data_IF_640489665006
#
_entry.id   IF_640489665006
#
_cell.length_a   1.000
_cell.length_b   1.000
_cell.length_c   1.000
_cell.angle_alpha   90.00
_cell.angle_beta   90.00
_cell.angle_gamma   90.00
#
_symmetry.space_group_name_H-M   'P 1'
#
loop_
_entity.id
_entity.type
_entity.pdbx_description
1 polymer ?
#
# COMPACT_ATOMS: atom_id res chain seq x y z
N UNK A 1 14.02 -23.25 -37.65
CA UNK A 1 14.04 -23.95 -38.98
C UNK A 1 14.72 -24.96 -39.04
N UNK A 2 16.46 -25.11 -39.34
CA UNK A 2 16.94 -26.54 -38.77
C UNK A 2 16.28 -27.62 -38.50
N UNK A 3 15.53 -27.83 -36.98
CA UNK A 3 15.02 -28.94 -36.78
C UNK A 3 14.17 -29.55 -37.34
N UNK A 4 13.35 -28.16 -37.95
CA UNK A 4 12.25 -28.71 -38.56
C UNK A 4 12.29 -29.61 -40.06
N UNK A 5 13.48 -28.82 -40.79
CA UNK A 5 13.82 -29.34 -42.17
C UNK A 5 14.66 -30.45 -42.07
N UNK A 6 15.72 -31.13 -41.00
CA UNK A 6 16.42 -31.94 -40.56
C UNK A 6 15.30 -33.40 -40.05
N UNK A 7 14.22 -32.90 -39.47
CA UNK A 7 13.28 -34.06 -38.70
C UNK A 7 12.34 -34.20 -40.03
N UNK A 8 11.75 -33.46 -40.75
CA UNK A 8 10.67 -33.47 -41.78
C UNK A 8 9.31 -33.11 -40.63
N UNK A 9 9.70 -32.70 -39.57
CA UNK A 9 8.54 -32.50 -38.80
C UNK A 9 7.98 -30.99 -38.75
N UNK A 10 6.30 -31.03 -38.37
CA UNK A 10 5.79 -29.84 -38.62
C UNK A 10 5.78 -29.38 -37.55
N UNK A 11 6.20 -28.17 -37.32
CA UNK A 11 6.42 -27.33 -36.14
C UNK A 11 5.44 -25.84 -36.31
N UNK A 12 5.04 -25.60 -34.70
CA UNK A 12 4.68 -24.01 -34.50
C UNK A 12 4.65 -23.51 -33.52
N UNK A 13 5.48 -22.37 -33.29
CA UNK A 13 6.10 -21.85 -32.26
C UNK A 13 5.12 -21.02 -31.92
N UNK A 14 4.92 -20.17 -30.22
CA UNK A 14 4.23 -19.17 -30.60
C UNK A 14 4.62 -18.23 -29.10
N UNK A 15 5.01 -17.80 -29.41
CA UNK A 15 5.61 -16.50 -28.12
C UNK A 15 4.70 -14.64 -27.89
N UNK A 16 4.46 -14.87 -26.69
CA UNK A 16 3.66 -13.79 -26.28
C UNK A 16 5.00 -13.09 -25.67
N UNK A 17 4.51 -11.64 -26.20
CA UNK A 17 5.65 -10.70 -26.04
C UNK A 17 5.21 -9.07 -25.51
N UNK A 18 4.93 -9.50 -24.21
CA UNK A 18 3.80 -8.58 -23.16
C UNK A 18 4.10 -6.69 -23.55
N UNK A 19 5.16 -6.45 -23.98
CA UNK A 19 6.26 -5.39 -23.95
C UNK A 19 6.02 -5.04 -25.45
N UNK A 20 5.64 -5.32 -26.41
CA UNK A 20 5.93 -5.60 -27.71
C UNK A 20 4.99 -4.61 -28.42
N UNK A 21 3.93 -3.90 -29.47
CA UNK A 21 3.28 -3.28 -30.10
C UNK A 21 2.37 -4.52 -30.93
N UNK A 22 3.77 -5.71 -31.27
CA UNK A 22 2.64 -6.85 -31.70
C UNK A 22 2.91 -8.00 -30.54
N UNK A 23 1.63 -7.64 -29.77
CA UNK A 23 1.37 -8.85 -29.09
C UNK A 23 2.05 -10.58 -29.21
N UNK A 24 2.05 -10.82 -29.70
CA UNK A 24 2.57 -12.47 -30.45
C UNK A 24 3.54 -12.14 -31.45
N UNK A 25 4.78 -13.18 -31.16
CA UNK A 25 5.31 -13.84 -32.55
C UNK A 25 5.05 -15.31 -32.67
N UNK A 26 4.33 -15.21 -34.35
CA UNK A 26 4.13 -16.90 -34.67
C UNK A 26 5.34 -17.58 -35.29
N UNK A 27 6.02 -18.54 -35.09
CA UNK A 27 6.83 -18.57 -36.05
C UNK A 27 6.38 -20.06 -36.93
N UNK A 28 6.16 -20.99 -38.16
CA UNK A 28 5.61 -21.97 -38.58
C UNK A 28 7.03 -22.28 -39.53
N UNK A 29 7.02 -23.69 -39.35
CA UNK A 29 7.80 -24.46 -40.05
C UNK A 29 7.64 -24.25 -41.51
N UNK A 30 8.43 -24.35 -42.58
CA UNK A 30 7.73 -24.68 -44.58
C UNK A 30 7.34 -26.34 -44.52
N UNK A 31 7.42 -26.70 -43.85
CA UNK A 31 6.62 -28.50 -43.83
C UNK A 31 5.47 -28.12 -43.47
N UNK A 32 4.92 -27.70 -42.77
CA UNK A 32 3.36 -27.26 -41.94
C UNK A 32 2.81 -26.60 -43.15
N UNK A 33 3.67 -25.78 -43.30
CA UNK A 33 3.05 -24.45 -44.22
C UNK A 33 2.56 -25.13 -45.42
N UNK A 34 3.26 -25.89 -46.15
CA UNK A 34 2.96 -26.57 -47.13
C UNK A 34 2.11 -27.89 -47.30
N UNK A 35 2.42 -28.48 -46.36
CA UNK A 35 1.59 -29.96 -45.99
C UNK A 35 0.13 -29.78 -45.40
N UNK A 36 -0.24 -29.11 -44.41
CA UNK A 36 -0.96 -28.73 -43.62
C UNK A 36 -1.40 -27.96 -43.49
N UNK A 37 -2.36 -26.68 -44.65
CA UNK A 37 -2.65 -25.40 -44.38
C UNK A 37 -3.93 -25.17 -43.80
N UNK A 38 -4.64 -26.24 -43.65
CA UNK A 38 -6.54 -26.11 -42.48
C UNK A 38 -5.84 -26.53 -41.22
N UNK A 39 -5.00 -27.41 -41.16
CA UNK A 39 -4.56 -27.18 -40.15
C UNK A 39 -3.82 -26.04 -39.26
N UNK A 40 -3.09 -25.68 -39.80
CA UNK A 40 -2.43 -24.59 -39.35
C UNK A 40 -2.97 -23.12 -39.24
N UNK A 41 -4.14 -23.10 -40.34
CA UNK A 41 -5.15 -22.30 -39.93
C UNK A 41 -6.16 -22.59 -38.55
N UNK A 42 -6.27 -23.81 -38.49
CA UNK A 42 -7.18 -24.27 -36.78
C UNK A 42 -6.05 -23.97 -36.12
N UNK A 43 -4.96 -23.80 -36.22
CA UNK A 43 -3.78 -23.80 -34.71
C UNK A 43 -3.86 -22.00 -34.58
N UNK A 44 -3.97 -21.51 -35.67
CA UNK A 44 -3.77 -19.57 -35.44
C UNK A 44 -4.87 -19.20 -34.86
N UNK A 45 -6.54 -19.90 -35.49
CA UNK A 45 -7.36 -19.24 -34.89
C UNK A 45 -7.49 -20.20 -33.26
N UNK A 46 -7.21 -20.93 -32.73
CA UNK A 46 -6.95 -21.43 -31.26
C UNK A 46 -6.02 -20.33 -30.50
N UNK A 47 -5.18 -20.28 -30.87
CA UNK A 47 -3.92 -19.80 -30.53
C UNK A 47 -4.20 -18.33 -30.37
N UNK A 48 -5.03 -17.52 -31.61
CA UNK A 48 -5.54 -16.40 -31.02
C UNK A 48 -6.60 -16.06 -30.38
N UNK A 49 -7.87 -17.10 -30.33
CA UNK A 49 -8.64 -17.20 -28.96
C UNK A 49 -7.80 -17.41 -27.68
N UNK A 50 -6.86 -18.55 -27.42
CA UNK A 50 -6.36 -18.30 -25.87
C UNK A 50 -5.35 -17.07 -25.54
N UNK A 51 -4.98 -16.26 -27.03
CA UNK A 51 -4.32 -15.30 -26.21
C UNK A 51 -4.59 -14.24 -26.27
N UNK A 52 -6.19 -13.73 -26.73
CA UNK A 52 -7.67 -12.72 -26.86
C UNK A 52 -7.82 -13.16 -25.26
N UNK A 53 -8.24 -14.54 -24.85
CA UNK A 53 -8.46 -14.84 -23.59
C UNK A 53 -7.59 -14.34 -21.96
N UNK A 54 -6.29 -14.43 -22.60
CA UNK A 54 -5.19 -14.35 -21.61
C UNK A 54 -4.99 -12.90 -21.33
N UNK A 55 -4.83 -12.21 -22.46
CA UNK A 55 -4.62 -10.60 -22.49
C UNK A 55 -6.01 -10.22 -21.49
N UNK A 56 -7.30 -10.50 -21.93
CA UNK A 56 -8.07 -9.84 -21.03
C UNK A 56 -8.06 -10.78 -19.44
N UNK A 57 -8.15 -10.91 -19.34
CA UNK A 57 -7.48 -12.10 -17.62
C UNK A 57 -6.78 -10.59 -17.28
N UNK A 58 -5.45 -10.93 -17.91
CA UNK A 58 -4.32 -10.05 -17.53
C UNK A 58 -5.09 -8.77 -17.25
N UNK A 59 -5.46 -7.91 -18.29
CA UNK A 59 -6.24 -6.34 -17.99
C UNK A 59 -7.34 -6.59 -16.93
N UNK A 60 -7.91 -7.78 -16.48
CA UNK A 60 -8.91 -7.53 -15.09
C UNK A 60 -7.85 -7.76 -14.18
N UNK A 61 -6.71 -8.70 -14.15
CA UNK A 61 -6.19 -8.60 -12.69
C UNK A 61 -5.09 -7.01 -12.44
N UNK A 62 -4.86 -6.61 -13.63
CA UNK A 62 -4.40 -5.20 -13.93
C UNK A 62 -5.27 -4.23 -13.20
N UNK A 63 -6.41 -4.26 -13.56
CA UNK A 63 -7.80 -3.10 -12.93
C UNK A 63 -7.55 -3.44 -11.78
N UNK A 64 -7.82 -4.61 -11.13
CA UNK A 64 -8.25 -5.08 -9.83
C UNK A 64 -7.17 -4.51 -8.81
N UNK A 65 -5.58 -5.07 -9.35
CA UNK A 65 -4.86 -4.47 -8.30
C UNK A 65 -4.44 -2.94 -8.31
N UNK A 66 -5.08 -2.06 -9.39
CA UNK A 66 -5.07 -0.72 -9.61
C UNK A 66 -5.93 0.28 -8.31
N UNK A 67 -7.31 -0.67 -8.26
CA UNK A 67 -8.31 -0.41 -7.66
C UNK A 67 -7.65 -0.67 -5.70
N UNK A 68 -6.74 -2.00 -5.97
CA UNK A 68 -6.48 -2.41 -4.71
C UNK A 68 -5.43 -0.97 -4.01
N UNK A 69 -4.54 -0.96 -4.99
CA UNK A 69 -3.57 0.01 -4.74
C UNK A 69 -4.37 1.64 -3.99
N UNK A 70 -5.39 1.83 -5.11
CA UNK A 70 -6.11 3.53 -4.84
C UNK A 70 -6.16 2.90 -3.57
N UNK A 71 -7.54 2.02 -3.47
CA UNK A 71 -7.89 2.15 -2.04
C UNK A 71 -7.07 2.27 -0.58
N UNK A 72 -5.87 0.92 -0.62
CA UNK A 72 -4.66 1.04 0.07
C UNK A 72 -4.52 2.94 0.31
N UNK A 73 -4.10 3.12 -0.71
CA UNK A 73 -3.52 4.89 -0.71
C UNK A 73 -4.53 5.60 -0.21
N UNK A 74 -6.00 5.30 -0.34
CA UNK A 74 -6.85 6.52 0.41
C UNK A 74 -6.55 5.89 2.13
N UNK A 75 -6.96 4.91 2.57
CA UNK A 75 -6.63 4.14 3.72
C UNK A 75 -5.72 4.96 4.99
N UNK A 76 -4.37 4.53 3.87
CA UNK A 76 -3.35 5.31 4.74
C UNK A 76 -3.68 6.72 4.34
N UNK A 77 -3.64 7.19 3.69
CA UNK A 77 -3.95 8.87 4.22
C UNK A 77 -5.21 9.23 4.94
N UNK A 78 -5.85 8.46 5.19
CA UNK A 78 -6.63 9.07 6.40
C UNK A 78 -5.93 8.59 7.68
N UNK A 79 -5.53 7.39 7.85
CA UNK A 79 -4.75 7.02 9.25
C UNK A 79 -3.66 7.91 9.46
N UNK A 80 -3.00 8.71 8.47
CA UNK A 80 -1.96 9.77 8.50
C UNK A 80 -2.80 11.11 8.93
N UNK A 81 -3.70 11.53 8.92
CA UNK A 81 -4.53 12.22 9.18
C UNK A 81 -5.20 12.14 10.48
N UNK A 82 -5.37 11.26 10.78
CA UNK A 82 -6.10 10.67 11.92
C UNK A 82 -4.71 10.41 13.21
N UNK A 83 -3.96 10.13 12.68
CA UNK A 83 -2.63 9.97 13.57
C UNK A 83 -2.22 11.90 14.02
N UNK A 84 -1.71 12.65 12.81
CA UNK A 84 -1.45 13.60 13.07
C UNK A 84 -2.83 14.56 13.79
N UNK A 85 -4.05 14.26 13.52
CA UNK A 85 -4.78 14.95 14.40
C UNK A 85 -4.68 14.44 16.33
N UNK A 86 -4.66 13.18 16.14
CA UNK A 86 -4.10 12.70 17.32
C UNK A 86 -2.52 13.25 18.48
N UNK A 87 -1.90 13.14 17.57
CA UNK A 87 -0.46 14.15 17.69
C UNK A 87 -0.80 15.52 18.63
N UNK A 88 -1.31 15.86 18.09
CA UNK A 88 -1.75 17.25 18.30
C UNK A 88 -2.59 17.54 19.74
N UNK A 89 -3.62 16.59 19.50
CA UNK A 89 -4.71 16.00 20.84
C UNK A 89 -3.63 16.14 22.10
N UNK A 90 -2.32 15.15 21.28
CA UNK A 90 -1.71 15.06 22.73
C UNK A 90 -0.78 16.03 23.21
N UNK A 91 0.15 16.75 21.85
CA UNK A 91 0.35 17.59 22.82
C UNK A 91 0.02 18.35 23.33
N UNK A 92 -1.48 19.10 23.14
CA UNK A 92 -2.49 20.11 23.93
C UNK A 92 -2.28 19.37 25.23
N UNK A 93 -2.33 18.37 25.35
CA UNK A 93 -2.75 17.83 26.79
C UNK A 93 -1.51 17.48 27.76
N UNK A 94 -0.71 17.17 27.00
CA UNK A 94 0.82 17.59 27.57
C UNK A 94 0.99 18.74 28.11
N UNK A 95 0.85 19.91 27.28
CA UNK A 95 1.08 21.36 27.54
C UNK A 95 -0.04 21.75 29.10
N UNK A 96 -1.16 21.18 28.88
CA UNK A 96 -2.13 21.58 29.95
C UNK A 96 -1.71 20.99 30.93
N UNK A 97 -1.52 19.48 31.16
CA UNK A 97 -1.14 18.89 32.39
C UNK A 97 0.44 19.49 32.84
N UNK A 98 1.25 20.56 32.48
CA UNK A 98 2.32 20.93 32.90
C UNK A 98 1.86 22.21 33.27
N UNK A 99 1.16 23.10 32.33
CA UNK A 99 0.60 24.09 32.99
C UNK A 99 -0.14 23.50 34.76
N UNK A 100 -0.87 22.69 34.74
CA UNK A 100 -1.51 22.47 36.13
C UNK A 100 -0.49 22.07 37.01
N UNK A 101 0.52 21.75 36.72
CA UNK A 101 1.74 20.96 37.50
C UNK A 101 2.24 22.29 38.35
N UNK A 102 2.64 23.04 37.44
CA UNK A 102 3.07 24.37 37.51
C UNK A 102 2.11 25.24 38.65
N UNK A 103 1.00 25.14 38.49
CA UNK A 103 -0.42 25.99 39.31
C UNK A 103 -0.23 25.16 40.72
N UNK A 104 -0.34 23.75 40.91
CA UNK A 104 -0.55 23.10 41.91
C UNK A 104 1.17 23.47 42.86
N UNK A 105 2.13 23.40 42.28
CA UNK A 105 3.75 23.46 42.79
C UNK A 105 3.68 25.09 43.30
N UNK A 106 3.05 25.93 42.61
CA UNK A 106 3.11 27.08 43.13
C UNK A 106 1.89 27.23 44.54
N UNK A 107 0.85 27.04 44.38
CA UNK A 107 -0.53 26.62 45.37
C UNK A 107 0.55 25.65 46.69
N UNK A 108 1.09 24.35 46.23
CA UNK A 108 2.00 23.71 47.43
C UNK A 108 2.82 24.69 48.37
N UNK A 109 3.97 25.41 47.85
CA UNK A 109 4.34 26.33 48.17
C UNK A 109 3.46 27.49 49.15
N UNK A 110 2.59 28.52 48.49
CA UNK A 110 2.08 29.20 49.24
C UNK A 110 0.97 28.08 50.86
N UNK A 111 0.80 27.14 50.50
CA UNK A 111 -0.05 26.88 51.91
C UNK A 111 1.14 26.19 52.93
N UNK A 112 2.04 25.84 52.27
CA UNK A 112 3.68 25.56 53.40
C UNK A 112 4.08 27.33 53.90
N UNK A 113 4.63 28.04 53.27
CA UNK A 113 4.29 29.48 53.61
C UNK A 113 3.41 29.97 54.71
N UNK A 114 2.12 29.69 54.52
CA UNK A 114 0.88 30.16 55.49
C UNK A 114 0.73 29.08 56.25
N UNK A 115 1.55 27.76 56.64
CA UNK A 115 1.49 26.83 57.64
C UNK A 115 2.74 27.50 58.75
N UNK A 116 3.91 27.57 57.64
CA UNK A 116 5.38 28.16 58.57
C UNK A 116 4.62 29.79 59.26
N UNK A 117 3.82 30.50 58.38
CA UNK A 117 3.97 31.76 59.37
C UNK A 117 2.48 31.63 60.19
N UNK A 118 1.72 30.62 60.27
CA UNK A 118 1.03 30.45 61.24
C UNK A 118 2.13 29.93 62.61
N UNK A 119 2.46 29.08 62.37
CA UNK A 119 3.46 28.23 62.90
C UNK A 119 4.71 29.64 64.04
N UNK A 120 5.12 30.43 63.19
CA UNK A 120 5.94 31.70 63.79
C UNK A 120 4.97 32.66 64.75
N UNK A 121 3.57 32.69 64.85
CA UNK A 121 2.68 33.39 65.16
C UNK A 121 3.33 33.42 66.76
N UNK A 122 3.41 34.23 67.31
CA UNK A 122 3.82 34.24 68.78
C UNK A 122 2.20 33.87 69.33
N UNK A 123 1.92 33.04 70.65
CA UNK A 123 1.05 33.24 71.60
C UNK A 123 1.13 34.02 72.74
N UNK A 124 1.05 35.08 71.62
CA UNK A 124 0.43 36.49 72.41
C UNK A 124 -0.98 36.05 73.41
N UNK A 125 -1.04 36.36 74.65
CA UNK A 125 -2.26 35.94 75.66
C UNK A 125 -2.83 34.39 75.19
N UNK A 126 -3.03 33.96 76.01
CA UNK A 126 -3.67 34.42 77.51
C UNK A 126 -2.82 33.76 78.62
N UNK A 127 -2.64 34.51 79.41
CA UNK A 127 -2.20 34.30 81.02
C UNK A 127 -3.11 35.52 81.98
N UNK A 128 -4.42 35.53 82.13
CA UNK A 128 -4.92 35.89 83.34
C UNK A 128 -6.08 34.89 83.99
#
# INVERSE_FOLDING_TARGET
EQVSEETGCWLYIVAHLPHSRLHFANYTSSCLSNEGPSTLNEIHQLSNKMFASLQCARRVDAAELVASLQNSQSAITILEAERDALLKEQEQKSDESRRLQQENAYKDMLIRQFQEAQARAPQTSETE
#
